data_IF_131221272878
#
_entry.id   IF_131221272878
#
_cell.length_a   1.000
_cell.length_b   1.000
_cell.length_c   1.000
_cell.angle_alpha   90.00
_cell.angle_beta   90.00
_cell.angle_gamma   90.00
#
_symmetry.space_group_name_H-M   'P 1'
#
loop_
_entity.id
_entity.type
_entity.pdbx_description
1 polymer ?
#
# COMPACT_ATOMS: atom_id res chain seq x y z
N UNK A 1 15.33 -0.20 -22.77
CA UNK A 1 14.21 0.13 -22.60
C UNK A 1 13.43 -0.60 -21.24
N UNK A 2 12.86 0.64 -20.47
CA UNK A 2 12.56 0.99 -19.59
C UNK A 2 11.46 0.52 -19.40
N UNK A 3 10.72 -0.65 -18.43
CA UNK A 3 9.54 -1.29 -18.40
C UNK A 3 8.94 0.01 -17.55
N UNK A 4 7.55 0.35 -18.27
CA UNK A 4 7.15 1.46 -17.54
C UNK A 4 5.70 1.10 -16.93
N UNK A 5 6.20 -0.13 -16.33
CA UNK A 5 5.54 -0.85 -15.44
C UNK A 5 5.53 -0.79 -13.92
N UNK A 6 6.67 -0.56 -13.20
CA UNK A 6 6.68 0.04 -12.23
C UNK A 6 6.86 1.81 -12.18
N UNK A 7 6.48 1.98 -10.65
CA UNK A 7 5.89 3.19 -10.06
C UNK A 7 6.14 3.33 -9.15
N UNK A 8 7.42 4.20 -8.75
CA UNK A 8 8.26 4.19 -7.46
C UNK A 8 7.24 5.48 -6.52
N UNK A 9 7.09 4.51 -5.59
CA UNK A 9 6.29 5.48 -4.25
C UNK A 9 6.75 6.25 -3.37
N UNK A 10 6.19 6.92 -2.62
CA UNK A 10 7.07 7.59 -0.97
C UNK A 10 5.56 7.13 -0.31
N UNK A 11 5.82 7.12 1.13
CA UNK A 11 4.62 6.71 1.80
C UNK A 11 5.06 7.43 2.78
N UNK A 12 4.23 8.49 3.88
CA UNK A 12 4.26 9.27 4.99
C UNK A 12 3.44 8.92 5.55
N UNK A 13 3.98 8.86 7.18
CA UNK A 13 3.08 8.86 8.23
C UNK A 13 3.56 9.54 9.31
N UNK A 14 3.39 10.80 9.44
CA UNK A 14 3.76 11.11 10.60
C UNK A 14 5.47 11.89 10.03
N UNK A 15 6.31 11.65 10.98
CA UNK A 15 7.87 11.89 10.57
C UNK A 15 8.18 10.74 9.38
N UNK A 16 7.68 9.46 9.77
CA UNK A 16 8.05 8.51 9.03
C UNK A 16 7.89 8.72 7.52
N UNK A 17 9.08 8.09 6.90
CA UNK A 17 9.42 8.15 5.42
C UNK A 17 9.82 6.60 5.38
N UNK A 18 8.57 5.99 4.33
CA UNK A 18 9.15 4.77 3.51
C UNK A 18 8.80 5.27 1.80
N UNK A 19 9.85 4.17 1.31
CA UNK A 19 10.02 3.98 0.01
C UNK A 19 8.98 2.57 -0.83
N UNK A 20 8.83 3.01 -1.67
CA UNK A 20 8.10 1.44 -2.53
C UNK A 20 7.92 1.42 -3.73
N UNK A 21 7.34 0.32 -4.28
CA UNK A 21 7.22 0.42 -5.75
C UNK A 21 6.06 -0.31 -6.11
N UNK A 22 4.97 0.02 -7.05
CA UNK A 22 3.93 -0.18 -7.49
C UNK A 22 3.91 -0.80 -8.87
N UNK A 23 3.01 -1.88 -9.16
CA UNK A 23 3.40 -2.30 -10.75
C UNK A 23 2.35 -2.40 -11.37
N UNK A 24 1.94 -1.80 -12.38
CA UNK A 24 0.78 -2.25 -13.34
C UNK A 24 0.46 -3.62 -13.90
N UNK A 25 1.82 -4.63 -13.83
CA UNK A 25 1.49 -5.49 -14.47
C UNK A 25 0.32 -6.47 -13.02
N UNK A 26 0.80 -6.15 -11.85
CA UNK A 26 0.03 -6.59 -10.75
C UNK A 26 -1.45 -6.17 -10.77
N UNK A 27 -1.66 -4.80 -10.94
CA UNK A 27 -2.92 -4.32 -10.77
C UNK A 27 -3.47 -3.21 -11.46
N UNK A 28 -3.55 -3.47 -12.93
CA UNK A 28 -3.55 -2.08 -14.20
C UNK A 28 -4.52 -0.92 -13.38
N UNK A 29 -5.87 -1.08 -12.90
CA UNK A 29 -7.15 -0.30 -12.85
C UNK A 29 -6.64 0.29 -11.38
N UNK A 30 -5.97 -0.02 -10.52
CA UNK A 30 -5.36 0.35 -9.12
C UNK A 30 -4.46 1.01 -9.03
N UNK A 31 -3.32 0.45 -9.58
CA UNK A 31 -2.08 1.58 -10.08
C UNK A 31 -1.79 2.50 -10.57
N UNK A 32 -2.96 2.48 -12.14
CA UNK A 32 -3.26 3.64 -13.08
C UNK A 32 -4.03 4.66 -11.79
N UNK A 33 -4.89 4.44 -11.10
CA UNK A 33 -5.58 5.57 -10.42
C UNK A 33 -4.60 6.22 -9.19
N UNK A 34 -3.74 5.45 -8.12
CA UNK A 34 -2.55 6.17 -8.14
C UNK A 34 -1.88 6.84 -8.44
N UNK A 35 -1.54 6.69 -9.87
CA UNK A 35 -0.47 7.12 -10.81
C UNK A 35 -1.51 8.76 -11.59
N UNK A 36 -2.44 8.69 -11.82
CA UNK A 36 -3.43 9.76 -11.84
C UNK A 36 -3.45 11.18 -10.80
N UNK A 37 -3.99 10.31 -10.00
CA UNK A 37 -4.43 11.12 -8.08
C UNK A 37 -2.93 11.46 -7.92
N UNK A 38 -1.97 11.59 -8.37
CA UNK A 38 -0.63 11.95 -7.80
C UNK A 38 -0.47 11.34 -6.17
N UNK A 39 -1.02 12.01 -5.88
CA UNK A 39 -1.00 11.91 -3.82
C UNK A 39 -2.16 11.77 -3.40
N UNK A 40 -2.21 10.48 -2.49
CA UNK A 40 -3.64 9.56 -2.05
C UNK A 40 -3.29 9.99 -0.45
N UNK A 41 -4.10 10.27 0.34
CA UNK A 41 -4.12 10.41 1.95
C UNK A 41 -5.36 9.82 2.09
N UNK A 42 -5.25 9.08 3.60
CA UNK A 42 -6.07 8.52 4.84
C UNK A 42 -5.52 8.29 6.02
N UNK A 43 -6.41 8.51 6.89
CA UNK A 43 -6.34 7.95 8.44
C UNK A 43 -6.12 6.33 8.60
N UNK A 44 -4.86 6.25 9.35
CA UNK A 44 -4.55 5.22 9.49
C UNK A 44 -5.27 4.24 10.52
N UNK A 45 -5.47 2.88 10.28
CA UNK A 45 -5.57 1.99 10.92
C UNK A 45 -4.61 0.99 10.84
N UNK A 46 -4.28 0.83 12.13
CA UNK A 46 -3.60 -0.62 13.02
C UNK A 46 -4.01 -1.28 13.44
N UNK A 47 -3.53 -2.98 12.49
CA UNK A 47 -4.17 -4.07 13.01
C UNK A 47 -2.64 -4.91 14.15
N UNK A 48 -2.46 -4.90 15.02
CA UNK A 48 -1.49 -5.43 16.04
C UNK A 48 -0.23 -4.45 15.42
N UNK A 49 0.86 -5.62 15.20
CA UNK A 49 2.69 -5.09 14.70
C UNK A 49 1.98 -6.06 13.95
N UNK A 50 1.27 -5.99 12.67
CA UNK A 50 0.81 -7.64 11.60
C UNK A 50 0.64 -6.79 10.67
N UNK A 51 -0.50 -5.66 10.28
CA UNK A 51 -0.18 -4.65 9.39
C UNK A 51 -1.00 -2.91 9.66
N UNK A 52 -1.12 -2.05 8.99
CA UNK A 52 -1.71 -0.91 9.06
C UNK A 52 -2.03 -0.73 7.22
N UNK A 53 -3.25 -0.12 7.27
CA UNK A 53 -3.82 -0.27 6.14
C UNK A 53 -4.85 1.28 6.42
N UNK A 54 -4.75 2.09 5.06
CA UNK A 54 -5.24 3.49 5.23
C UNK A 54 -6.68 3.39 4.22
N UNK A 55 -7.67 3.79 4.03
CA UNK A 55 -9.10 4.12 3.36
C UNK A 55 -8.74 5.33 2.51
N UNK A 56 -7.98 5.72 1.15
CA UNK A 56 -7.13 6.24 0.49
C UNK A 56 -8.60 6.73 -0.92
N UNK A 57 -9.22 6.15 -1.02
CA UNK A 57 -10.85 6.72 -1.91
C UNK A 57 -10.16 6.16 -2.70
N UNK A 58 -9.46 4.58 -3.11
CA UNK A 58 -9.54 4.45 -4.52
C UNK A 58 -10.33 3.52 -4.63
N UNK A 59 -11.41 3.38 -5.94
CA UNK A 59 -12.19 2.68 -6.15
C UNK A 59 -11.91 1.73 -7.55
N UNK A 60 -12.19 0.51 -6.85
CA UNK A 60 -11.49 -0.36 -8.09
C UNK A 60 -11.93 -1.89 -7.49
N UNK A 61 -11.85 -3.36 -8.43
CA UNK A 61 -12.74 -4.69 -7.90
C UNK A 61 -10.87 -4.98 -7.94
N UNK A 62 -10.99 -6.33 -7.58
CA UNK A 62 -9.26 -7.12 -6.87
C UNK A 62 -8.77 -7.48 -8.16
N UNK A 63 -7.79 -7.36 -8.24
CA UNK A 63 -6.81 -8.30 -9.23
C UNK A 63 -5.85 -9.23 -8.64
N UNK A 64 -5.94 -10.53 -9.13
CA UNK A 64 -5.21 -11.78 -8.55
C UNK A 64 -5.32 -11.98 -7.36
N UNK A 65 -6.70 -11.78 -6.59
CA UNK A 65 -7.10 -11.85 -5.56
C UNK A 65 -6.67 -13.61 -4.65
N UNK A 66 -5.42 -12.80 -3.55
CA UNK A 66 -5.13 -13.88 -3.17
C UNK A 66 -5.32 -13.87 -1.34
N UNK A 67 -4.52 -14.08 -0.59
CA UNK A 67 -5.07 -14.32 1.30
C UNK A 67 -3.45 -14.33 1.74
N UNK A 68 -2.00 -15.09 1.26
CA UNK A 68 -1.18 -15.22 1.90
C UNK A 68 -0.59 -13.77 1.19
N UNK A 69 -0.07 -12.70 1.91
CA UNK A 69 0.94 -11.98 1.97
C UNK A 69 2.59 -11.47 3.16
N UNK A 70 3.47 -11.24 2.17
CA UNK A 70 4.91 -11.30 2.76
C UNK A 70 4.88 -9.57 3.90
N UNK A 71 5.93 -10.24 5.02
CA UNK A 71 6.68 -8.74 5.07
C UNK A 71 6.66 -8.01 4.18
N UNK A 72 6.47 -6.11 4.30
CA UNK A 72 7.00 -5.56 2.74
C UNK A 72 5.56 -5.59 1.59
N UNK A 73 4.97 -6.69 1.47
CA UNK A 73 4.01 -6.83 0.52
C UNK A 73 3.25 -5.05 0.74
N UNK A 74 3.03 -4.85 -0.22
CA UNK A 74 1.47 -3.96 -0.68
C UNK A 74 0.43 -4.20 -1.39
N UNK A 75 -0.46 -3.97 -0.16
CA UNK A 75 -1.75 -4.75 -0.50
C UNK A 75 -2.97 -3.71 -1.19
N UNK A 76 -3.47 -4.06 -1.86
CA UNK A 76 -5.48 -3.04 -1.52
C UNK A 76 -6.38 -4.15 -1.28
N UNK A 77 -7.00 -3.22 -0.08
CA UNK A 77 -9.10 -3.70 0.29
C UNK A 77 -9.72 -3.31 -0.14
N UNK A 78 -10.20 -3.90 -1.20
CA UNK A 78 -11.18 -3.50 -2.04
C UNK A 78 -12.25 -2.96 -1.55
N UNK A 79 -12.89 -3.46 -0.46
CA UNK A 79 -14.20 -2.88 0.24
C UNK A 79 -13.80 -2.00 1.62
N UNK A 80 -12.90 -0.99 1.31
CA UNK A 80 -12.60 -0.32 1.75
C UNK A 80 -11.77 0.52 1.28
N UNK A 81 -11.15 0.45 -0.30
CA UNK A 81 -10.42 1.36 -0.76
C UNK A 81 -9.51 1.76 -0.49
N UNK A 82 -8.71 0.82 0.23
CA UNK A 82 -7.37 0.78 1.38
C UNK A 82 -6.34 0.31 0.21
N UNK A 83 -5.25 1.31 0.79
CA UNK A 83 -3.47 0.74 0.97
C UNK A 83 -3.32 -0.08 2.06
N UNK A 84 -2.84 -0.94 1.93
CA UNK A 84 -2.19 -1.83 3.26
C UNK A 84 -0.89 -1.92 3.39
N UNK A 85 0.10 -1.90 4.21
CA UNK A 85 1.31 -2.32 4.06
C UNK A 85 1.49 -3.46 5.49
N UNK A 86 2.06 -4.58 4.79
CA UNK A 86 2.06 -5.53 5.88
C UNK A 86 3.25 -5.80 6.39
N UNK A 87 3.42 -5.91 7.90
CA UNK A 87 4.90 -5.62 8.85
C UNK A 87 5.29 -6.94 9.22
N UNK A 88 4.57 -8.37 8.43
CA UNK A 88 4.92 -9.17 8.71
C UNK A 88 4.02 -10.43 7.71
N UNK A 89 4.76 -11.80 7.74
CA UNK A 89 3.97 -12.57 6.70
C UNK A 89 2.85 -12.73 7.72
N UNK A 90 1.61 -12.85 6.99
CA UNK A 90 0.34 -12.73 6.90
C UNK A 90 -0.76 -13.61 6.05
N UNK A 91 -1.91 -14.20 6.76
CA UNK A 91 -2.91 -15.10 6.21
C UNK A 91 -4.35 -14.16 6.51
N UNK A 92 -4.64 -13.42 5.62
CA UNK A 92 -5.90 -12.69 5.31
C UNK A 92 -7.09 -13.18 5.55
N UNK A 93 -8.11 -13.29 6.03
CA UNK A 93 -9.30 -12.92 6.12
C UNK A 93 -9.57 -13.02 4.62
N UNK A 94 -10.25 -11.85 4.54
CA UNK A 94 -10.25 -10.87 3.07
C UNK A 94 -9.62 -11.19 2.00
N UNK A 95 -10.05 -11.15 0.98
CA UNK A 95 -9.14 -11.50 -0.53
C UNK A 95 -8.55 -10.07 -0.69
N UNK A 96 -7.29 -10.03 -0.98
CA UNK A 96 -6.92 -8.70 -1.67
C UNK A 96 -5.84 -8.68 -2.86
N UNK A 97 -5.81 -7.54 -3.26
CA UNK A 97 -4.97 -7.73 -3.98
C UNK A 97 -3.30 -6.94 -4.00
N UNK A 98 -1.60 -7.99 -4.47
CA UNK A 98 -0.71 -7.38 -4.22
C UNK A 98 -0.80 -6.46 -5.11
N UNK A 99 -0.53 -4.85 -4.81
CA UNK A 99 -0.23 -3.80 -5.63
C UNK A 99 1.58 -3.30 -5.90
N UNK A 100 2.34 -3.96 -5.46
CA UNK A 100 3.52 -3.71 -5.22
C UNK A 100 4.28 -3.98 -4.07
N UNK A 101 5.42 -3.55 -3.79
CA UNK A 101 5.97 -3.69 -2.06
C UNK A 101 6.93 -2.71 -1.54
N UNK A 102 7.28 -2.55 -0.68
CA UNK A 102 8.49 -1.66 -0.11
C UNK A 102 9.86 -1.70 -0.55
N UNK A 103 10.38 -1.38 -0.77
CA UNK A 103 12.00 -0.80 -1.03
C UNK A 103 12.90 -0.25 0.07
N UNK A 104 11.95 -0.09 1.13
CA UNK A 104 12.78 0.70 2.32
C UNK A 104 12.41 -0.43 3.38
N UNK A 105 13.36 -0.56 5.05
CA UNK A 105 13.02 -1.61 6.07
C UNK A 105 11.58 -0.61 6.68
N UNK A 106 10.59 -2.38 6.80
CA UNK A 106 9.25 -1.57 7.21
C UNK A 106 9.56 -1.35 8.81
N UNK A 107 10.48 -1.39 9.72
CA UNK A 107 10.31 -1.44 11.24
C UNK A 107 10.55 -0.29 11.97
N UNK A 108 10.53 1.07 10.54
CA UNK A 108 10.33 2.33 11.19
C UNK A 108 9.10 2.38 12.11
N UNK A 109 8.16 1.35 11.22
CA UNK A 109 6.31 1.35 11.75
C UNK A 109 6.14 1.07 13.05
N UNK A 110 6.61 0.98 13.96
CA UNK A 110 6.67 0.62 15.44
C UNK A 110 6.35 1.61 15.94
N UNK A 111 6.28 2.99 15.78
CA UNK A 111 6.33 3.89 16.61
C UNK A 111 4.99 4.67 16.46
N UNK A 112 4.61 4.21 15.36
CA UNK A 112 3.28 5.05 14.70
C UNK A 112 1.74 5.01 15.43
N UNK A 113 1.17 6.28 15.78
CA UNK A 113 0.15 6.54 16.86
C UNK A 113 -1.11 6.09 15.93
N UNK A 114 -2.29 5.50 16.64
CA UNK A 114 -3.43 5.37 15.95
C UNK A 114 -3.72 7.09 15.06
N UNK A 115 -4.91 6.93 14.23
CA UNK A 115 -5.26 8.94 13.64
C UNK A 115 -4.31 9.26 12.88
N UNK A 116 -2.81 8.89 12.58
CA UNK A 116 -2.05 9.51 11.91
C UNK A 116 -2.76 9.21 10.47
N UNK A 117 -1.86 10.10 9.56
CA UNK A 117 -2.63 10.44 7.98
C UNK A 117 -1.71 9.64 7.59
N UNK A 118 -1.45 8.69 6.45
CA UNK A 118 -0.83 7.85 5.69
C UNK A 118 -1.14 9.07 4.51
N UNK A 119 0.24 9.16 3.52
CA UNK A 119 0.51 10.18 2.27
C UNK A 119 0.70 8.99 1.41
N UNK A 120 0.55 8.57 0.46
CA UNK A 120 0.89 8.14 -0.48
C UNK A 120 0.83 8.71 -1.74
N UNK A 121 2.41 9.25 -2.59
CA UNK A 121 2.78 10.11 -3.52
C UNK A 121 3.48 9.35 -4.49
N UNK A 122 4.03 9.56 -5.84
CA UNK A 122 4.27 8.99 -6.85
C UNK A 122 5.19 9.88 -7.13
N UNK A 123 6.05 9.00 -7.48
CA UNK A 123 7.54 10.14 -7.47
C UNK A 123 7.88 9.82 -9.25
N UNK A 124 8.17 11.11 -9.44
CA UNK A 124 8.97 11.39 -10.95
C UNK A 124 10.09 11.07 -11.53
#
# INVERSE_FOLDING_TARGET
MSSVSKISIKITIGDIILDGEISKHLAPTIVNQIFEKKRLSGPIIKIKDLLIYSPVGIIAGLHKPKKSFKKEDIGFLASNGAIVLFRKDQLVTNKMTVIGNLTSEIEKLDDIKPGEIMIVEVLK
#
